data_IF_285473694637
#
_entry.id   IF_285473694637
#
_cell.length_a   1.000
_cell.length_b   1.000
_cell.length_c   1.000
_cell.angle_alpha   90.00
_cell.angle_beta   90.00
_cell.angle_gamma   90.00
#
_symmetry.space_group_name_H-M   'P 1'
#
loop_
_entity.id
_entity.type
_entity.pdbx_description
1 polymer ?
#
# COMPACT_ATOMS: atom_id res chain seq x y z
N UNK A 1 -9.56 -22.84 -4.21
CA UNK A 1 -7.96 -22.86 -3.59
C UNK A 1 -7.43 -21.50 -3.69
N UNK A 2 -6.87 -21.33 -2.69
CA UNK A 2 -6.29 -19.80 -2.33
C UNK A 2 -5.45 -19.64 -3.22
N UNK A 3 -6.32 -18.57 -4.35
CA UNK A 3 -4.97 -17.94 -4.95
C UNK A 3 -3.81 -16.98 -4.63
N UNK A 4 -4.15 -16.65 -3.35
CA UNK A 4 -3.24 -15.83 -2.23
C UNK A 4 -2.65 -16.21 -1.45
N UNK A 5 -1.29 -16.95 -1.72
CA UNK A 5 -0.96 -18.09 -0.75
C UNK A 5 -0.19 -16.79 0.80
N UNK A 6 0.08 -15.72 0.77
CA UNK A 6 0.74 -14.62 1.53
C UNK A 6 -0.52 -14.03 2.46
N UNK A 7 -1.78 -14.15 2.14
CA UNK A 7 -2.67 -13.86 2.71
C UNK A 7 -3.25 -14.89 3.70
N UNK A 8 -3.50 -14.10 4.68
CA UNK A 8 -3.67 -14.51 5.96
C UNK A 8 -5.50 -14.87 6.12
N UNK A 9 -5.74 -13.42 5.41
CA UNK A 9 -7.32 -13.39 5.78
C UNK A 9 -8.18 -14.69 5.02
N UNK A 10 -9.12 -14.67 5.18
CA UNK A 10 -10.45 -15.61 4.17
C UNK A 10 -11.85 -15.20 4.10
N UNK A 11 -12.18 -14.36 4.31
CA UNK A 11 -13.36 -13.95 4.42
C UNK A 11 -13.20 -12.09 3.66
N UNK A 12 -14.15 -11.59 2.87
CA UNK A 12 -14.15 -10.54 2.46
C UNK A 12 -14.23 -9.30 3.67
N UNK A 13 -15.70 -9.90 4.61
CA UNK A 13 -15.82 -9.24 5.90
C UNK A 13 -14.37 -8.79 6.90
N UNK A 14 -13.25 -9.47 6.51
CA UNK A 14 -12.14 -8.82 7.42
C UNK A 14 -11.17 -8.09 6.90
N UNK A 15 -11.19 -7.99 5.12
CA UNK A 15 -10.32 -6.69 4.35
C UNK A 15 -11.63 -5.69 4.84
N UNK A 16 -12.97 -5.35 4.20
CA UNK A 16 -13.68 -4.93 4.93
C UNK A 16 -13.56 -3.98 6.67
N UNK A 17 -13.78 -4.64 7.45
CA UNK A 17 -13.33 -4.50 8.65
C UNK A 17 -11.52 -3.43 8.92
N UNK A 18 -10.95 -4.14 8.24
CA UNK A 18 -9.78 -3.49 8.11
C UNK A 18 -9.42 -1.77 7.60
N UNK A 19 -10.73 -1.96 6.28
CA UNK A 19 -10.80 -0.66 5.90
C UNK A 19 -11.35 0.24 6.51
N UNK A 20 -11.91 0.28 7.81
CA UNK A 20 -12.84 0.64 8.44
C UNK A 20 -14.68 0.79 8.38
N UNK A 21 -14.73 -0.06 7.43
CA UNK A 21 -16.00 0.24 6.97
C UNK A 21 -17.00 -0.48 8.50
N UNK A 22 -18.06 0.53 8.85
CA UNK A 22 -19.16 -0.08 9.52
C UNK A 22 -19.82 -1.10 9.60
N UNK A 23 -20.04 -1.67 10.56
CA UNK A 23 -20.54 -3.35 11.14
C UNK A 23 -21.19 -3.25 10.67
N UNK A 24 -22.75 -2.27 9.98
CA UNK A 24 -23.81 -2.73 9.77
C UNK A 24 -23.24 -3.02 7.44
N UNK A 25 -22.44 -2.51 7.24
CA UNK A 25 -22.01 -2.17 5.55
C UNK A 25 -21.31 -3.59 5.37
N UNK A 26 -20.48 -4.88 6.52
CA UNK A 26 -19.89 -5.56 6.81
C UNK A 26 -20.83 -6.37 5.35
N UNK A 27 -19.73 -7.31 4.67
CA UNK A 27 -20.24 -8.58 3.89
C UNK A 27 -20.45 -9.32 4.44
N UNK A 28 -21.50 -10.42 4.11
CA UNK A 28 -21.93 -11.52 4.78
C UNK A 28 -20.49 -12.62 5.23
N UNK A 29 -20.60 -13.16 6.33
CA UNK A 29 -19.38 -13.96 6.46
C UNK A 29 -18.75 -15.06 5.20
N UNK A 30 -20.08 -15.60 5.09
CA UNK A 30 -19.96 -16.34 3.65
C UNK A 30 -19.26 -16.33 2.66
N UNK A 31 -18.69 -14.58 2.31
CA UNK A 31 -18.33 -14.28 1.27
C UNK A 31 -16.52 -14.34 1.36
N UNK A 32 -16.13 -15.14 0.25
CA UNK A 32 -14.53 -15.31 0.11
C UNK A 32 -14.22 -14.40 -0.56
N UNK A 33 -12.92 -13.99 0.12
CA UNK A 33 -12.02 -12.79 0.16
C UNK A 33 -11.71 -12.36 -1.53
N UNK A 34 -11.02 -13.85 -2.47
CA UNK A 34 -10.65 -13.64 -2.88
C UNK A 34 -11.83 -13.62 -4.21
N UNK A 35 -12.86 -14.27 -4.34
CA UNK A 35 -14.47 -13.61 -5.31
C UNK A 35 -14.88 -12.85 -5.13
N UNK A 36 -14.40 -12.12 -3.94
CA UNK A 36 -14.85 -10.28 -4.01
C UNK A 36 -14.00 -9.83 -4.54
N UNK A 37 -12.94 -9.87 -4.20
CA UNK A 37 -12.07 -8.81 -5.03
C UNK A 37 -11.66 -8.86 -6.85
N UNK A 38 -12.42 -10.43 -7.40
CA UNK A 38 -12.47 -10.34 -8.66
C UNK A 38 -13.82 -9.50 -9.06
N UNK A 39 -15.15 -9.68 -8.13
CA UNK A 39 -16.10 -8.71 -8.58
C UNK A 39 -15.96 -7.46 -8.21
N UNK A 40 -14.92 -7.05 -7.13
CA UNK A 40 -14.92 -5.50 -7.82
C UNK A 40 -13.76 -5.31 -8.93
N UNK A 41 -12.87 -5.90 -9.37
CA UNK A 41 -11.76 -5.76 -10.28
C UNK A 41 -12.39 -5.87 -11.79
N UNK A 42 -13.68 -6.33 -11.90
CA UNK A 42 -14.04 -6.90 -12.45
C UNK A 42 -15.46 -5.59 -13.26
N UNK A 43 -15.62 -4.48 -12.00
CA UNK A 43 -16.84 -3.98 -11.76
C UNK A 43 -16.24 -1.87 -12.21
N UNK A 44 -16.28 -0.85 -12.47
CA UNK A 44 -16.16 0.19 -13.24
C UNK A 44 -15.41 1.08 -12.31
N UNK A 45 -15.51 0.26 -10.84
CA UNK A 45 -14.83 1.30 -9.87
C UNK A 45 -12.96 1.07 -9.89
N UNK A 46 -12.26 0.44 -10.56
CA UNK A 46 -11.26 -0.03 -9.98
C UNK A 46 -10.13 0.25 -8.70
N UNK A 47 -10.37 1.71 -8.26
CA UNK A 47 -10.62 1.89 -6.70
C UNK A 47 -10.75 1.41 -5.85
N UNK A 48 -12.02 0.26 -5.76
CA UNK A 48 -12.37 -0.64 -5.22
C UNK A 48 -11.46 -0.94 -4.99
N UNK A 49 -11.23 -1.97 -6.24
CA UNK A 49 -10.37 -3.41 -5.90
C UNK A 49 -8.95 -3.04 -5.59
N UNK A 50 -8.58 -1.81 -5.57
CA UNK A 50 -7.04 -1.34 -5.15
C UNK A 50 -7.43 -1.28 -3.80
N UNK A 51 -8.07 -0.62 -3.30
CA UNK A 51 -8.28 -0.66 -1.81
C UNK A 51 -7.84 -1.79 -1.62
N UNK A 52 -9.38 -2.62 -1.51
CA UNK A 52 -9.51 -4.10 -1.41
C UNK A 52 -8.25 -5.03 -1.15
N UNK A 53 -7.32 -4.80 -2.39
CA UNK A 53 -6.26 -5.93 -2.58
C UNK A 53 -5.48 -5.35 -1.47
N UNK A 54 -4.92 -3.73 -1.09
CA UNK A 54 -4.03 -3.09 -0.17
C UNK A 54 -4.00 -3.65 0.96
N UNK A 55 -5.63 -3.74 1.47
CA UNK A 55 -6.16 -4.30 2.50
C UNK A 55 -5.97 -5.53 3.05
N UNK A 56 -6.02 -6.48 1.98
CA UNK A 56 -5.73 -7.91 1.91
C UNK A 56 -4.22 -8.34 2.29
N UNK A 57 -3.24 -7.67 1.73
CA UNK A 57 -1.89 -8.08 1.11
C UNK A 57 -1.30 -7.61 2.94
N UNK A 58 -0.79 -8.71 3.12
CA UNK A 58 0.20 -7.96 4.32
C UNK A 58 0.84 -6.72 4.38
N UNK A 59 1.45 -6.07 5.68
CA UNK A 59 1.73 -5.04 5.64
C UNK A 59 3.36 -4.33 4.38
N UNK A 60 4.43 -5.44 5.12
CA UNK A 60 5.23 -5.33 3.80
C UNK A 60 5.26 -5.53 2.42
N UNK A 61 4.32 -6.30 2.28
CA UNK A 61 4.16 -6.23 0.67
C UNK A 61 3.32 -5.99 0.28
N UNK A 62 2.31 -5.09 1.05
CA UNK A 62 1.73 -3.96 0.38
C UNK A 62 2.49 -2.67 -0.01
N UNK A 63 3.23 -2.05 1.08
CA UNK A 63 4.37 -1.35 0.80
C UNK A 63 5.01 -1.39 -0.42
N UNK A 64 5.77 -2.60 -0.37
CA UNK A 64 6.86 -2.78 -1.32
C UNK A 64 5.70 -2.64 -2.74
N UNK A 65 4.67 -2.87 -3.10
CA UNK A 65 4.07 -2.99 -3.95
C UNK A 65 4.03 -1.29 -4.25
N UNK A 66 3.55 -0.77 -3.40
CA UNK A 66 3.53 0.71 -3.39
C UNK A 66 4.80 1.66 -4.02
N UNK A 67 5.40 1.40 -3.15
CA UNK A 67 6.86 1.91 -3.94
C UNK A 67 7.21 1.46 -5.03
N UNK A 68 7.12 0.20 -5.90
CA UNK A 68 7.84 -0.56 -6.75
C UNK A 68 6.25 0.75 -8.25
N UNK A 69 5.16 0.53 -7.57
CA UNK A 69 4.68 1.31 -8.72
C UNK A 69 4.67 3.06 -8.69
N UNK A 70 5.11 3.62 -7.33
CA UNK A 70 5.65 4.76 -7.56
C UNK A 70 7.08 4.38 -8.13
N UNK A 71 7.84 3.97 -8.11
CA UNK A 71 9.29 3.70 -9.07
C UNK A 71 9.15 4.31 -10.13
N UNK A 72 7.93 2.78 -10.75
CA UNK A 72 7.72 2.64 -12.18
C UNK A 72 7.46 4.18 -12.71
N UNK A 73 6.62 4.55 -12.27
CA UNK A 73 6.22 6.25 -12.86
C UNK A 73 6.87 7.10 -12.84
N UNK A 74 8.33 6.98 -11.77
CA UNK A 74 9.10 7.81 -11.58
C UNK A 74 10.23 8.32 -12.28
N UNK A 75 10.45 7.16 -13.28
CA UNK A 75 11.75 6.79 -14.14
C UNK A 75 11.33 7.71 -15.08
N UNK A 76 10.42 7.99 -15.84
CA UNK A 76 10.80 9.13 -16.97
C UNK A 76 10.18 10.88 -16.14
N UNK A 77 10.36 10.85 -15.00
CA UNK A 77 9.83 11.90 -14.84
C UNK A 77 11.33 12.14 -13.72
N UNK A 78 11.58 14.24 -13.88
CA UNK A 78 12.08 14.76 -12.68
C UNK A 78 11.55 14.83 -11.27
N UNK A 79 11.65 14.36 -10.49
CA UNK A 79 10.71 14.18 -9.22
C UNK A 79 11.49 15.73 -8.56
N UNK A 80 10.76 16.25 -7.50
CA UNK A 80 11.51 17.46 -7.06
C UNK A 80 12.28 16.35 -5.69
N UNK A 81 13.42 16.95 -5.59
CA UNK A 81 14.62 16.59 -4.31
C UNK A 81 14.21 15.79 -2.91
N UNK A 82 13.48 16.26 -2.60
CA UNK A 82 12.67 15.50 -1.43
C UNK A 82 11.57 14.53 -1.94
N UNK A 83 10.90 14.66 -2.57
CA UNK A 83 9.84 13.56 -2.55
C UNK A 83 10.93 12.16 -3.41
N UNK A 84 11.72 12.59 -4.24
CA UNK A 84 12.58 11.52 -4.83
C UNK A 84 13.53 11.16 -3.01
N UNK A 85 14.16 11.81 -2.17
CA UNK A 85 14.14 11.43 -0.87
C UNK A 85 13.37 10.66 -0.67
N UNK A 86 12.19 10.99 -0.63
CA UNK A 86 11.34 10.15 0.54
C UNK A 86 11.05 8.59 0.00
N UNK A 87 10.81 8.67 -1.47
CA UNK A 87 11.11 7.43 -2.33
C UNK A 87 12.16 6.25 -2.28
N UNK A 88 13.28 6.89 -2.09
CA UNK A 88 14.61 6.25 -1.67
C UNK A 88 14.54 6.00 -0.17
N UNK A 89 14.30 6.30 0.58
CA UNK A 89 14.63 6.11 2.03
C UNK A 89 13.40 4.95 2.31
N UNK A 90 12.03 4.80 1.43
CA UNK A 90 10.80 4.11 1.34
C UNK A 90 11.77 2.69 1.12
N UNK A 91 11.92 2.98 -0.35
CA UNK A 91 12.86 1.90 -1.07
C UNK A 91 14.08 0.76 -0.23
N UNK A 92 14.89 1.80 0.86
CA UNK A 92 15.85 1.53 1.42
C UNK A 92 15.35 0.78 3.19
N UNK A 93 14.37 1.41 3.47
CA UNK A 93 13.48 0.17 4.16
C UNK A 93 12.91 -1.11 3.77
N UNK A 94 12.28 -1.25 3.21
CA UNK A 94 12.06 -2.69 2.00
C UNK A 94 12.66 -3.02 2.03
N UNK A 95 14.22 -3.06 1.68
CA UNK A 95 15.20 -3.51 1.28
C UNK A 95 15.97 -4.22 3.03
N UNK A 96 16.00 -3.20 3.92
CA UNK A 96 16.10 -3.56 5.11
C UNK A 96 14.70 -3.29 5.91
N UNK A 97 14.09 -4.08 6.70
CA UNK A 97 13.14 -3.01 7.65
C UNK A 97 13.36 -3.31 9.05
N UNK A 98 13.56 -1.86 9.10
CA UNK A 98 13.88 -1.71 10.38
C UNK A 98 13.20 -0.50 10.76
N UNK A 99 13.38 -0.34 12.39
CA UNK A 99 12.56 0.89 13.10
C UNK A 99 13.46 1.90 12.47
N UNK A 100 15.08 2.06 12.83
CA UNK A 100 15.54 3.22 12.23
C UNK A 100 15.23 3.39 10.86
N UNK A 101 15.40 2.89 9.72
CA UNK A 101 14.80 2.85 8.37
C UNK A 101 13.67 3.57 8.47
N UNK A 102 12.39 3.01 9.03
CA UNK A 102 11.20 3.32 9.26
C UNK A 102 10.86 5.06 9.85
N UNK A 103 11.71 5.28 10.53
CA UNK A 103 11.69 6.49 11.15
C UNK A 103 12.39 7.43 10.42
N UNK A 104 13.61 7.16 9.96
CA UNK A 104 14.17 7.64 8.71
C UNK A 104 13.16 7.87 7.36
N UNK A 105 12.21 7.27 6.71
CA UNK A 105 11.25 7.38 5.71
C UNK A 105 10.60 8.49 6.30
N UNK A 106 9.89 8.18 7.88
CA UNK A 106 8.69 8.89 7.92
C UNK A 106 9.40 10.51 7.86
N UNK A 107 10.53 11.24 8.75
CA UNK A 107 11.24 12.35 8.20
C UNK A 107 11.58 12.89 6.75
N UNK A 108 11.96 11.61 5.84
CA UNK A 108 11.97 12.04 4.43
C UNK A 108 10.52 12.84 4.13
N UNK A 109 9.43 11.79 4.01
CA UNK A 109 8.35 12.02 4.00
C UNK A 109 7.54 13.35 4.69
N UNK A 110 8.10 13.85 5.94
CA UNK A 110 7.61 15.02 6.52
C UNK A 110 8.45 15.81 5.98
N UNK A 111 9.51 16.02 5.20
CA UNK A 111 10.04 17.02 4.19
C UNK A 111 9.04 17.01 2.60
N UNK A 112 8.81 16.25 2.47
CA UNK A 112 8.37 15.75 0.94
C UNK A 112 7.18 16.44 0.91
N UNK A 113 6.30 16.96 -0.40
CA UNK A 113 5.76 17.87 -0.97
C UNK A 113 4.22 17.32 -0.32
N UNK A 114 3.23 18.35 0.28
CA UNK A 114 2.30 17.86 0.97
C UNK A 114 1.33 17.25 0.10
N UNK A 115 1.56 17.25 -1.53
CA UNK A 115 0.49 16.49 -2.03
C UNK A 115 1.16 15.03 -2.95
N UNK A 116 1.95 15.00 -2.33
CA UNK A 116 3.54 14.27 -3.18
C UNK A 116 2.72 12.58 -2.97
N UNK A 117 2.65 11.80 -4.00
CA UNK A 117 2.37 10.25 -3.60
C UNK A 117 3.51 9.42 -2.61
N UNK A 118 4.66 9.96 -2.66
CA UNK A 118 6.19 9.74 -2.00
C UNK A 118 5.66 10.13 -0.46
N UNK A 119 5.47 11.27 -0.09
CA UNK A 119 5.02 11.47 1.17
C UNK A 119 3.96 10.28 1.81
N UNK A 120 2.96 10.40 0.92
CA UNK A 120 1.56 9.17 0.90
C UNK A 120 2.81 7.98 1.29
N UNK A 121 3.67 7.27 0.62
CA UNK A 121 4.39 5.97 0.70
C UNK A 121 5.36 5.91 1.74
N UNK A 122 5.75 7.42 2.33
CA UNK A 122 7.27 7.35 3.68
C UNK A 122 6.01 7.44 4.42
N UNK A 123 4.48 7.80 4.51
CA UNK A 123 3.28 7.21 5.63
C UNK A 123 3.25 5.97 5.97
N UNK A 124 2.98 5.19 4.81
CA UNK A 124 2.63 4.18 4.93
C UNK A 124 3.73 3.30 5.66
N UNK A 125 4.78 3.14 5.21
CA UNK A 125 6.32 2.92 5.67
C UNK A 125 5.91 3.51 7.36
N UNK A 126 6.40 4.20 7.66
CA UNK A 126 6.00 4.78 9.13
C UNK A 126 4.86 3.64 10.02
N UNK A 127 3.82 3.55 9.28
CA UNK A 127 2.80 2.80 10.06
C UNK A 127 2.46 1.66 9.62
N UNK A 128 3.76 1.19 9.11
CA UNK A 128 3.43 -0.62 8.89
C UNK A 128 3.89 -1.21 10.45
N UNK A 129 4.23 -0.58 11.53
CA UNK A 129 4.56 -1.19 12.71
C UNK A 129 5.07 -0.41 13.90
N UNK A 130 5.53 -0.55 14.58
CA UNK A 130 6.29 -0.37 15.81
C UNK A 130 5.63 0.98 16.39
N UNK A 131 6.56 1.97 17.46
CA UNK A 131 5.59 2.91 17.89
C UNK A 131 5.55 3.66 17.44
N UNK A 132 4.28 4.55 17.05
CA UNK A 132 4.28 6.01 16.65
C UNK A 132 4.41 7.18 16.94
N UNK A 133 4.59 7.16 18.40
CA UNK A 133 5.13 7.98 19.35
C UNK A 133 6.49 8.73 19.48
N UNK A 134 7.39 9.90 19.52
CA UNK A 134 8.67 10.05 19.94
C UNK A 134 9.10 9.00 20.71
N UNK A 135 11.00 8.93 20.09
CA UNK A 135 11.58 7.45 20.51
C UNK A 135 11.49 7.66 22.25
N UNK A 136 11.34 8.97 22.75
CA UNK A 136 10.93 9.01 24.52
C UNK A 136 9.69 9.54 24.92
N UNK A 137 8.57 8.73 24.61
CA UNK A 137 7.47 8.50 24.77
C UNK A 137 7.06 7.28 25.02
N UNK A 138 5.52 6.81 25.97
CA UNK A 138 5.34 6.04 25.91
C UNK A 138 4.60 4.96 24.38
N UNK A 139 4.95 4.11 24.22
CA UNK A 139 4.46 3.76 23.20
C UNK A 139 3.07 3.42 22.40
N UNK A 140 2.91 3.85 21.33
CA UNK A 140 1.43 4.23 21.14
C UNK A 140 1.25 3.82 19.58
N UNK A 141 0.67 2.68 19.14
CA UNK A 141 0.65 1.31 17.90
C UNK A 141 -0.34 2.58 17.09
N UNK A 142 -0.07 2.09 15.59
CA UNK A 142 -0.95 2.89 14.93
C UNK A 142 -2.08 1.94 14.87
N UNK A 143 -3.12 3.10 13.89
CA UNK A 143 -4.49 2.59 13.68
C UNK A 143 -4.66 1.48 12.74
N UNK A 144 -5.29 0.11 12.90
CA UNK A 144 -4.48 -1.03 12.20
C UNK A 144 -4.43 -1.06 10.84
N UNK A 145 -5.72 0.08 10.11
CA UNK A 145 -6.01 0.65 8.77
C UNK A 145 -4.95 1.25 8.28
N UNK A 146 -4.01 2.77 9.11
CA UNK A 146 -3.14 3.65 8.35
C UNK A 146 -2.64 2.90 7.36
N UNK A 147 -1.52 2.31 7.14
CA UNK A 147 -0.86 1.47 6.61
C UNK A 147 -0.85 1.13 5.46
N UNK A 148 -2.02 0.42 5.04
CA UNK A 148 -2.47 0.19 4.47
C UNK A 148 -3.45 1.12 3.53
N UNK A 149 -4.25 2.04 3.98
CA UNK A 149 -4.97 2.97 3.60
C UNK A 149 -3.62 4.26 2.90
N UNK A 150 -2.94 4.49 3.22
CA UNK A 150 -1.49 5.23 3.20
C UNK A 150 -1.07 4.58 1.54
N UNK A 151 -0.74 2.98 1.62
CA UNK A 151 -0.05 2.67 0.62
C UNK A 151 -1.34 2.83 -0.96
N UNK A 152 -2.21 2.23 -0.46
CA UNK A 152 -3.47 2.63 -1.72
C UNK A 152 -3.44 4.26 -1.86
N UNK A 153 -3.47 4.99 -1.04
CA UNK A 153 -3.73 6.55 -1.46
C UNK A 153 -2.47 6.61 -2.49
N UNK A 154 -0.98 6.10 -2.30
CA UNK A 154 -0.18 6.71 -2.93
C UNK A 154 0.22 6.49 -4.00
N UNK A 155 -0.80 5.50 -4.44
CA UNK A 155 -0.65 4.39 -5.57
C UNK A 155 -1.27 5.41 -6.36
N UNK A 156 -2.92 5.63 -5.61
CA UNK A 156 -3.97 6.37 -6.76
C UNK A 156 -3.74 7.51 -6.57
N UNK A 157 -2.48 8.33 -5.95
CA UNK A 157 -2.12 9.68 -6.43
C UNK A 157 -1.09 9.63 -7.14
N UNK A 158 -0.54 8.68 -6.88
CA UNK A 158 0.51 8.01 -8.18
C UNK A 158 -0.28 8.45 -9.69
N UNK A 159 -1.09 7.37 -10.00
CA UNK A 159 -2.05 7.27 -11.44
C UNK A 159 -2.62 8.42 -11.72
N UNK A 160 -2.80 9.56 -10.51
CA UNK A 160 -3.49 10.77 -10.93
C UNK A 160 -2.63 12.09 -11.84
N UNK A 161 -1.17 11.70 -10.71
CA UNK A 161 -0.31 12.08 -11.56
C UNK A 161 0.07 11.79 -12.94
N UNK A 162 -0.42 10.56 -13.34
CA UNK A 162 0.44 10.31 -14.24
C UNK A 162 -0.08 10.50 -16.22
N UNK A 163 -1.37 11.40 -15.48
CA UNK A 163 -2.18 11.74 -16.96
C UNK A 163 -3.30 10.91 -17.63
N UNK A 164 -3.11 9.39 -17.17
CA UNK A 164 -3.59 7.88 -18.04
C UNK A 164 -4.12 7.08 -16.21
N UNK A 165 -5.33 7.49 -15.58
CA UNK A 165 -6.08 6.85 -14.04
C UNK A 165 -5.54 5.75 -14.12
N UNK A 166 -6.90 5.59 -15.45
CA UNK A 166 -7.25 4.20 -15.26
C UNK A 166 -6.11 3.20 -15.91
N UNK A 167 -5.61 3.14 -16.58
CA UNK A 167 -4.36 2.34 -17.25
C UNK A 167 -3.34 2.03 -15.96
N UNK A 168 -2.78 3.31 -15.28
CA UNK A 168 -2.09 3.10 -14.34
C UNK A 168 -2.30 2.26 -13.02
N UNK A 169 -3.94 2.42 -12.89
CA UNK A 169 -4.54 1.74 -11.88
C UNK A 169 -4.34 0.75 -12.46
N UNK A 170 -5.18 -0.20 -13.53
CA UNK A 170 -5.05 -1.31 -14.36
C UNK A 170 -4.25 -2.45 -14.20
N UNK A 171 -2.65 -1.38 -14.03
CA UNK A 171 -1.37 -1.39 -13.93
C UNK A 171 -1.08 -2.39 -12.69
N UNK A 172 -0.95 -1.07 -11.99
CA UNK A 172 -1.01 -1.47 -10.27
C UNK A 172 -1.95 -2.85 -9.77
N UNK A 173 -2.91 -3.02 -9.92
CA UNK A 173 -3.77 -4.20 -9.64
C UNK A 173 -3.29 -5.40 -10.34
N UNK A 174 -2.48 -5.12 -11.62
CA UNK A 174 -1.87 -6.41 -11.78
C UNK A 174 -0.97 -6.79 -11.49
N UNK A 175 0.26 -5.61 -11.01
CA UNK A 175 0.95 -6.07 -10.01
C UNK A 175 1.07 -6.34 -8.47
N UNK A 176 -0.07 -6.07 -7.69
CA UNK A 176 -0.62 -6.37 -6.45
C UNK A 176 -1.47 -7.40 -6.52
N UNK A 177 -1.85 -8.27 -7.66
CA UNK A 177 -2.27 -9.48 -7.90
C UNK A 177 -1.11 -11.05 -7.77
N UNK A 178 0.14 -10.30 -8.19
CA UNK A 178 0.86 -10.80 -8.54
C UNK A 178 1.92 -11.16 -7.49
N UNK A 179 1.88 -9.87 -6.50
CA UNK A 179 2.36 -10.26 -5.05
C UNK A 179 1.60 -10.77 -4.39
N UNK A 180 0.14 -10.45 -4.50
CA UNK A 180 -0.30 -11.82 -3.61
C UNK A 180 -0.40 -12.72 -4.02
N UNK A 181 -0.26 -13.61 -5.18
CA UNK A 181 0.36 -14.84 -5.62
C UNK A 181 2.40 -15.72 -5.37
N UNK A 182 2.88 -14.71 -4.86
CA UNK A 182 4.43 -14.44 -5.07
C UNK A 182 5.36 -14.27 -4.22
N UNK A 183 4.53 -12.90 -3.21
CA UNK A 183 5.27 -12.22 -2.20
C UNK A 183 5.89 -11.07 -2.96
N UNK A 184 6.44 -10.46 -2.28
CA UNK A 184 8.03 -9.64 -2.48
C UNK A 184 9.35 -10.03 -3.81
N UNK A 185 8.75 -11.69 -3.82
CA UNK A 185 9.79 -11.79 -4.85
C UNK A 185 9.37 -11.48 -6.65
N UNK A 186 7.48 -11.18 -6.25
CA UNK A 186 7.52 -10.72 -7.89
C UNK A 186 7.56 -9.33 -8.21
N UNK A 187 8.17 -8.93 -7.53
CA UNK A 187 8.73 -7.35 -7.75
C UNK A 187 10.47 -7.57 -8.29
N UNK A 188 11.08 -8.53 -8.25
CA UNK A 188 12.32 -9.14 -8.73
C UNK A 188 12.31 -8.68 -10.35
N UNK A 189 13.02 -7.60 -10.68
CA UNK A 189 13.23 -7.52 -11.76
C UNK A 189 13.63 -9.03 -12.54
N UNK A 190 12.92 -9.48 -13.22
CA UNK A 190 13.70 -10.93 -14.16
C UNK A 190 15.10 -10.58 -14.68
#
# INVERSE_FOLDING_TARGET
MTHWPIVKLTQARQVFALMDVDEDDLPPAADDLHARYVSLRRGEAPADALDYIAHALPRQEAVAWAARCLHNHARDRSLPIRDQLALDHAMRWIDEPSDTNRRATHAAAEAAGQRSPERLLGMAVFYSGGSIAPVNASPVLAPPEACLRYAAGAVKASAYRSGTPGTTLTEALTLAEQVAERGVQALAKP
#
